data_IF_424182536960
#
_entry.id   IF_424182536960
#
_cell.length_a   1.000
_cell.length_b   1.000
_cell.length_c   1.000
_cell.angle_alpha   90.00
_cell.angle_beta   90.00
_cell.angle_gamma   90.00
#
_symmetry.space_group_name_H-M   'P 1'
#
loop_
_entity.id
_entity.type
_entity.pdbx_description
1 polymer ?
#
# COMPACT_ATOMS: atom_id res chain seq x y z
N UNK A 1 -25.96 13.32 50.57
CA UNK A 1 -24.68 12.70 51.04
C UNK A 1 -23.42 12.87 49.60
N UNK A 2 -22.54 13.94 50.04
CA UNK A 2 -22.08 14.31 49.18
C UNK A 2 -20.79 13.35 49.08
N UNK A 3 -19.66 13.75 48.16
CA UNK A 3 -18.47 13.48 48.23
C UNK A 3 -17.88 12.07 47.14
N UNK A 4 -17.64 12.16 46.11
CA UNK A 4 -16.39 12.90 45.69
C UNK A 4 -15.51 11.81 45.57
N UNK A 5 -14.72 12.17 44.18
CA UNK A 5 -13.70 11.70 43.43
C UNK A 5 -12.91 10.35 43.95
N UNK A 6 -12.21 9.27 43.07
CA UNK A 6 -11.48 9.79 42.68
C UNK A 6 -10.97 8.70 41.18
N UNK A 7 -10.25 9.86 40.64
CA UNK A 7 -9.60 9.41 38.93
C UNK A 7 -8.27 9.02 39.40
N UNK A 8 -7.90 8.09 37.94
CA UNK A 8 -6.19 7.68 37.37
C UNK A 8 -6.41 6.14 37.10
N UNK A 9 -5.76 5.83 35.88
CA UNK A 9 -5.06 5.95 35.35
C UNK A 9 -4.95 5.93 33.79
N UNK A 10 -5.42 6.60 32.82
CA UNK A 10 -4.25 7.55 31.95
C UNK A 10 -3.35 6.86 31.67
N UNK A 11 -2.98 5.39 30.93
CA UNK A 11 -1.63 5.76 30.24
C UNK A 11 -1.82 5.51 28.97
N UNK A 12 -1.38 5.92 27.78
CA UNK A 12 -1.27 5.86 26.31
C UNK A 12 -2.09 5.13 25.17
N UNK A 13 -2.65 6.33 24.80
CA UNK A 13 -3.48 6.29 23.64
C UNK A 13 -2.01 6.21 22.78
N UNK A 14 -1.77 5.01 21.88
CA UNK A 14 -0.84 5.05 20.96
C UNK A 14 -1.80 5.61 19.34
N UNK A 15 -1.01 7.01 19.21
CA UNK A 15 -1.79 8.02 18.15
C UNK A 15 -2.37 7.23 16.93
N UNK A 16 -3.45 7.06 16.77
CA UNK A 16 -4.31 6.52 16.06
C UNK A 16 -4.60 7.23 14.95
N UNK A 17 -4.07 6.38 13.78
CA UNK A 17 -3.95 6.86 12.55
C UNK A 17 -5.02 6.98 11.99
N UNK A 18 -5.74 8.27 11.65
CA UNK A 18 -7.13 8.72 11.32
C UNK A 18 -7.84 7.73 10.43
N UNK A 19 -8.18 6.67 11.36
CA UNK A 19 -9.16 5.75 10.86
C UNK A 19 -10.66 6.53 10.53
N UNK A 20 -11.24 6.31 9.21
CA UNK A 20 -12.43 6.98 9.64
C UNK A 20 -14.01 6.00 10.44
N UNK A 21 -13.89 6.90 11.50
CA UNK A 21 -14.70 6.23 12.59
C UNK A 21 -16.05 6.12 12.21
N UNK A 22 -16.62 6.66 11.31
CA UNK A 22 -18.44 6.64 10.75
C UNK A 22 -18.67 5.30 10.40
N UNK A 23 -17.67 4.16 9.97
CA UNK A 23 -18.01 2.66 10.00
C UNK A 23 -17.90 2.07 11.70
N UNK A 24 -17.59 2.51 12.85
CA UNK A 24 -17.64 2.13 13.59
C UNK A 24 -18.78 2.73 14.72
N UNK A 25 -19.64 2.99 13.98
CA UNK A 25 -21.11 3.55 14.82
C UNK A 25 -21.92 2.37 14.43
N UNK A 26 -22.06 1.83 12.99
CA UNK A 26 -22.79 0.63 13.17
C UNK A 26 -22.65 -0.88 13.81
N UNK A 27 -23.04 -1.16 14.95
CA UNK A 27 -22.93 -2.38 15.40
C UNK A 27 -22.33 -3.39 15.00
N UNK A 28 -20.97 -3.69 14.86
CA UNK A 28 -20.55 -4.76 14.99
C UNK A 28 -21.36 -6.27 14.50
N UNK A 29 -21.70 -6.03 13.14
CA UNK A 29 -22.70 -7.21 12.63
C UNK A 29 -21.53 -8.30 11.96
N UNK A 30 -21.67 -9.59 11.93
CA UNK A 30 -21.44 -11.01 11.07
C UNK A 30 -20.89 -10.33 9.81
N UNK A 31 -19.81 -9.66 9.15
CA UNK A 31 -19.82 -9.33 7.85
C UNK A 31 -19.05 -8.08 7.73
N UNK A 32 -18.70 -7.00 8.57
CA UNK A 32 -18.58 -5.99 8.57
C UNK A 32 -16.48 -5.62 8.86
N UNK A 33 -15.77 -6.87 8.28
CA UNK A 33 -14.29 -7.36 8.89
C UNK A 33 -13.50 -6.69 7.78
N UNK A 34 -14.30 -7.19 6.37
CA UNK A 34 -13.88 -6.21 5.29
C UNK A 34 -13.53 -5.22 4.86
N UNK A 35 -14.92 -4.20 5.62
CA UNK A 35 -15.08 -2.62 5.51
C UNK A 35 -14.24 -2.07 5.99
N UNK A 36 -13.43 -2.89 7.49
CA UNK A 36 -12.52 -2.17 8.51
C UNK A 36 -11.39 -2.49 8.22
N UNK A 37 -11.10 -3.50 7.51
CA UNK A 37 -9.31 -3.72 7.11
C UNK A 37 -8.98 -2.42 6.02
N UNK A 38 -10.40 -2.70 5.34
CA UNK A 38 -9.99 -1.55 3.95
C UNK A 38 -10.14 -0.40 4.33
N UNK A 39 -10.77 0.58 5.32
CA UNK A 39 -10.53 1.97 6.02
C UNK A 39 -9.07 1.88 6.87
N UNK A 40 -8.51 0.76 7.76
CA UNK A 40 -7.22 0.86 8.17
C UNK A 40 -6.27 0.81 6.64
N UNK A 41 -6.31 0.01 5.64
CA UNK A 41 -5.78 0.32 4.63
C UNK A 41 -5.01 1.48 3.62
N UNK A 42 -6.64 1.98 3.92
CA UNK A 42 -6.80 3.42 3.21
C UNK A 42 -5.89 4.27 3.80
N UNK A 43 -6.10 4.23 5.22
CA UNK A 43 -5.69 5.40 6.06
C UNK A 43 -3.85 5.32 6.13
N UNK A 44 -3.55 3.94 6.15
CA UNK A 44 -2.07 3.74 6.59
C UNK A 44 -1.39 2.97 5.22
N UNK A 45 -1.69 2.68 4.12
CA UNK A 45 -1.45 2.20 2.86
C UNK A 45 -0.94 1.00 2.80
N UNK A 46 -1.32 0.21 4.08
CA UNK A 46 -1.04 -1.13 4.55
C UNK A 46 -2.10 -1.52 5.98
N UNK A 47 -2.21 -2.53 6.22
CA UNK A 47 -2.43 -3.40 7.36
C UNK A 47 -2.12 -3.39 8.52
N UNK A 48 -1.70 -2.69 9.33
CA UNK A 48 -0.69 -2.33 10.46
C UNK A 48 -0.92 -3.67 11.17
N UNK A 49 0.28 -4.50 12.66
CA UNK A 49 -0.24 -5.16 12.81
C UNK A 49 -1.28 -4.44 14.49
N UNK A 50 -0.91 -3.13 14.59
CA UNK A 50 -1.92 -2.30 16.15
C UNK A 50 -2.93 -2.39 15.26
N UNK A 51 -3.42 -1.99 13.81
CA UNK A 51 -4.81 -2.20 13.39
C UNK A 51 -5.70 -3.20 13.67
N UNK A 52 -4.42 -4.67 13.07
CA UNK A 52 -5.52 -5.87 13.51
C UNK A 52 -5.29 -6.39 15.15
N UNK A 53 -4.96 -5.56 15.87
CA UNK A 53 -4.91 -5.69 17.30
C UNK A 53 -6.65 -5.14 17.64
N UNK A 54 -6.48 -3.90 17.06
CA UNK A 54 -7.88 -2.82 17.45
C UNK A 54 -8.96 -3.12 16.53
N UNK A 55 -9.25 -4.07 15.31
CA UNK A 55 -10.15 -4.98 14.71
C UNK A 55 -10.20 -5.63 15.76
N UNK A 56 -9.46 -6.84 16.14
CA UNK A 56 -9.80 -7.39 16.95
C UNK A 56 -10.57 -7.42 18.35
N UNK A 57 -10.24 -6.10 18.81
CA UNK A 57 -11.17 -5.77 20.15
C UNK A 57 -12.63 -5.09 19.96
N UNK A 58 -12.24 -4.53 18.79
CA UNK A 58 -13.85 -3.88 18.18
C UNK A 58 -14.98 -5.18 17.82
N UNK A 59 -14.43 -6.32 16.72
CA UNK A 59 -15.36 -7.08 16.28
C UNK A 59 -15.52 -8.03 17.36
N UNK A 60 -14.58 -8.77 17.97
CA UNK A 60 -14.25 -9.64 18.74
C UNK A 60 -13.87 -10.83 18.18
N UNK A 61 -13.74 -10.70 16.83
CA UNK A 61 -12.74 -11.90 15.93
C UNK A 61 -11.09 -12.11 16.77
N UNK A 62 -11.11 -13.29 16.78
CA UNK A 62 -9.73 -13.63 16.74
C UNK A 62 -8.55 -12.97 15.70
N UNK A 63 -7.16 -12.68 16.06
CA UNK A 63 -6.20 -12.71 15.23
C UNK A 63 -5.86 -12.93 14.71
N UNK A 64 -6.42 -14.96 14.77
CA UNK A 64 -5.98 -15.86 13.51
C UNK A 64 -6.95 -15.69 12.65
N UNK A 65 -8.48 -15.30 12.49
CA UNK A 65 -9.23 -15.12 12.17
C UNK A 65 -9.19 -14.14 10.85
N UNK A 66 -8.66 -13.09 11.81
CA UNK A 66 -8.56 -11.98 10.60
C UNK A 66 -6.80 -12.06 9.54
N UNK A 67 -6.01 -12.86 10.17
CA UNK A 67 -4.74 -13.06 9.28
C UNK A 67 -5.77 -13.98 8.19
N UNK A 68 -6.72 -14.76 8.50
CA UNK A 68 -7.22 -16.33 7.69
C UNK A 68 -7.84 -15.00 6.57
N UNK A 69 -8.62 -13.96 6.87
CA UNK A 69 -9.01 -13.04 5.96
C UNK A 69 -8.18 -12.43 5.37
N UNK A 70 -7.23 -11.82 6.01
CA UNK A 70 -6.25 -10.88 5.27
C UNK A 70 -5.47 -11.41 4.28
N UNK A 71 -4.78 -12.85 4.35
CA UNK A 71 -4.24 -13.40 3.62
C UNK A 71 -4.74 -14.71 2.32
N UNK A 72 -5.93 -14.39 2.57
CA UNK A 72 -7.01 -14.98 1.26
C UNK A 72 -7.57 -13.80 0.54
N UNK A 73 -7.74 -13.03 0.79
CA UNK A 73 -7.90 -11.61 -0.31
C UNK A 73 -6.68 -10.63 -0.65
N UNK A 74 -6.47 -11.18 -1.82
CA UNK A 74 -4.97 -10.65 -2.62
C UNK A 74 -4.60 -8.77 -2.26
N UNK A 75 -6.21 -8.00 -1.71
CA UNK A 75 -6.35 -7.26 -1.89
C UNK A 75 -5.31 -6.50 -1.03
N UNK A 76 -5.53 -7.37 0.47
CA UNK A 76 -5.21 -6.80 1.55
C UNK A 76 -3.09 -7.18 1.71
N UNK A 77 -2.82 -5.72 2.16
CA UNK A 77 -1.62 -5.40 2.67
C UNK A 77 -0.98 -5.70 3.74
N UNK A 78 0.03 -6.30 4.12
CA UNK A 78 0.65 -6.26 5.86
C UNK A 78 1.99 -5.77 5.64
N UNK A 79 2.94 -5.28 4.13
CA UNK A 79 4.13 -5.10 4.19
C UNK A 79 3.34 -3.32 3.56
N UNK A 80 4.58 -2.47 3.80
CA UNK A 80 4.23 -1.04 3.69
C UNK A 80 4.30 -0.99 1.60
N UNK A 81 3.65 0.02 1.21
CA UNK A 81 4.10 -0.26 -0.22
C UNK A 81 4.63 0.87 -0.67
N UNK A 82 5.74 0.66 -1.48
CA UNK A 82 6.56 2.23 -2.17
C UNK A 82 5.50 3.13 -2.71
N UNK A 83 5.72 4.57 -3.02
CA UNK A 83 5.72 5.51 -3.62
C UNK A 83 4.93 5.08 -4.81
N UNK A 84 5.42 4.31 -5.54
CA UNK A 84 5.09 3.55 -7.06
C UNK A 84 4.73 2.40 -7.34
N UNK A 85 3.48 2.30 -7.39
CA UNK A 85 3.06 0.67 -7.25
C UNK A 85 3.64 -0.01 -8.80
N UNK A 86 4.21 -0.85 -9.52
CA UNK A 86 4.55 -1.33 -10.83
C UNK A 86 3.79 -2.50 -10.50
N UNK A 87 2.25 -2.96 -11.42
CA UNK A 87 2.04 -3.85 -11.95
C UNK A 87 2.27 -4.32 -13.40
N UNK A 88 2.74 -5.51 -13.14
CA UNK A 88 3.31 -6.47 -14.39
C UNK A 88 2.46 -7.09 -14.83
N UNK A 89 1.85 -7.36 -15.80
CA UNK A 89 0.90 -8.50 -16.37
C UNK A 89 1.71 -9.86 -16.76
N UNK A 90 1.35 -10.94 -16.32
CA UNK A 90 1.50 -11.90 -16.70
C UNK A 90 0.35 -12.77 -16.82
N UNK A 91 -0.73 -12.27 -17.91
CA UNK A 91 -1.80 -12.87 -18.19
C UNK A 91 -1.21 -13.20 -19.98
N UNK A 92 -1.93 -14.68 -20.17
CA UNK A 92 -1.70 -15.64 -21.21
C UNK A 92 -0.93 -14.44 -22.74
N UNK A 93 -1.44 -13.48 -23.11
CA UNK A 93 -1.29 -12.24 -23.83
C UNK A 93 -0.25 -12.08 -24.04
N UNK A 94 0.45 -11.40 -22.48
CA UNK A 94 2.00 -10.42 -22.33
C UNK A 94 2.36 -12.13 -22.18
N UNK A 95 2.27 -13.42 -21.01
CA UNK A 95 3.49 -14.40 -21.21
C UNK A 95 3.76 -14.53 -22.29
N UNK A 96 3.31 -14.64 -23.67
CA UNK A 96 3.37 -15.39 -24.94
C UNK A 96 4.11 -13.98 -25.46
N UNK A 97 4.08 -12.76 -25.43
CA UNK A 97 5.33 -11.21 -25.46
C UNK A 97 6.30 -11.36 -24.80
N UNK A 98 6.75 -12.05 -23.70
CA UNK A 98 7.88 -12.54 -23.16
C UNK A 98 7.69 -11.29 -21.92
N UNK A 99 6.88 -11.57 -21.36
CA UNK A 99 6.18 -10.62 -19.75
C UNK A 99 7.36 -11.39 -18.41
N UNK A 100 7.87 -12.28 -18.75
CA UNK A 100 8.79 -12.93 -17.74
C UNK A 100 9.99 -12.45 -17.91
N UNK A 101 10.63 -12.06 -19.24
CA UNK A 101 11.77 -11.48 -19.33
C UNK A 101 11.50 -9.78 -18.79
N UNK A 102 10.44 -9.45 -19.02
CA UNK A 102 10.16 -8.00 -18.71
C UNK A 102 10.47 -7.57 -17.24
N UNK A 103 9.42 -9.15 -15.81
CA UNK A 103 9.71 -9.19 -14.90
C UNK A 103 11.34 -9.05 -14.54
N UNK A 104 12.01 -9.56 -14.87
CA UNK A 104 13.49 -10.03 -14.22
C UNK A 104 13.82 -8.61 -15.14
N UNK A 105 13.86 -7.97 -15.88
CA UNK A 105 14.85 -6.69 -15.96
C UNK A 105 14.30 -5.24 -15.30
N UNK A 106 13.14 -5.73 -14.42
CA UNK A 106 12.36 -4.50 -13.53
C UNK A 106 12.70 -4.85 -12.39
N UNK A 107 13.52 -6.22 -11.74
CA UNK A 107 13.30 -6.56 -10.83
C UNK A 107 15.14 -6.24 -10.82
N UNK A 108 15.89 -6.20 -11.87
CA UNK A 108 17.50 -6.47 -12.20
C UNK A 108 17.89 -4.71 -11.74
N UNK A 109 16.92 -3.73 -12.56
CA UNK A 109 16.93 -2.36 -12.51
C UNK A 109 16.63 -1.96 -10.96
N UNK A 110 15.72 -2.64 -10.80
CA UNK A 110 14.94 -2.02 -8.99
C UNK A 110 16.18 -2.57 -8.18
N UNK A 111 17.22 -3.31 -8.30
CA UNK A 111 17.99 -4.19 -7.84
C UNK A 111 16.85 -5.08 -6.58
N UNK A 112 15.92 -5.37 -6.61
CA UNK A 112 14.76 -6.48 -5.45
C UNK A 112 15.40 -8.05 -5.54
N UNK A 113 16.09 -8.03 -4.54
CA UNK A 113 16.63 -9.32 -4.29
C UNK A 113 15.43 -10.37 -3.39
N UNK A 114 14.31 -10.81 -4.13
CA UNK A 114 12.66 -11.63 -3.43
C UNK A 114 12.37 -10.92 -2.35
N UNK A 115 12.19 -9.18 -2.36
CA UNK A 115 11.42 -8.41 -2.11
C UNK A 115 10.86 -7.97 -2.76
N UNK A 116 9.18 -7.54 -2.38
CA UNK A 116 8.54 -6.68 -4.26
C UNK A 116 8.75 -5.11 -3.59
N UNK A 117 9.35 -5.07 -2.42
CA UNK A 117 9.69 -3.15 -2.43
C UNK A 117 11.20 -3.00 -2.53
N UNK A 118 11.33 -2.01 -3.19
CA UNK A 118 12.84 -1.50 -2.90
C UNK A 118 13.46 -0.91 -1.46
N UNK A 119 14.46 -1.18 -1.09
CA UNK A 119 15.20 -0.66 -0.26
C UNK A 119 14.83 0.79 -0.04
N UNK A 120 15.17 1.93 -1.03
CA UNK A 120 14.50 3.36 -1.10
C UNK A 120 13.07 3.57 -0.62
N UNK A 121 12.03 2.44 -0.44
CA UNK A 121 10.93 2.60 0.06
C UNK A 121 10.07 3.01 -0.95
N UNK A 122 10.59 3.37 -2.54
CA UNK A 122 10.18 4.27 -3.82
C UNK A 122 9.03 3.49 -4.43
N UNK A 123 9.73 2.21 -5.06
CA UNK A 123 9.18 1.39 -5.88
C UNK A 123 9.12 0.23 -5.11
N UNK A 124 7.18 -0.56 -5.83
CA UNK A 124 7.06 -1.80 -5.28
C UNK A 124 6.63 -2.22 -6.51
N UNK A 125 7.13 -3.75 -7.11
CA UNK A 125 6.99 -4.76 -8.03
C UNK A 125 6.23 -5.48 -7.88
N UNK A 126 4.36 -5.61 -8.16
CA UNK A 126 3.70 -6.62 -8.03
C UNK A 126 3.45 -7.68 -9.52
N UNK A 127 3.49 -8.66 -9.30
CA UNK A 127 3.13 -8.87 -10.64
C UNK A 127 1.66 -9.56 -10.80
N UNK A 128 0.91 -9.34 -11.49
CA UNK A 128 -0.93 -9.62 -11.21
C UNK A 128 -0.99 -10.18 -12.22
N UNK A 129 -2.31 -11.43 -12.53
CA UNK A 129 -2.67 -12.16 -13.39
C UNK A 129 -3.05 -11.91 -14.80
N UNK A 130 -3.45 -10.40 -14.96
CA UNK A 130 -4.35 -9.42 -15.95
C UNK A 130 -4.32 -8.48 -15.65
N UNK A 131 -4.09 -7.59 -16.60
CA UNK A 131 -4.61 -6.21 -16.70
C UNK A 131 -5.68 -5.82 -17.27
N UNK A 132 -6.03 -6.94 -17.99
CA UNK A 132 -6.99 -6.15 -19.20
C UNK A 132 -7.17 -6.17 -20.59
N UNK A 133 -5.80 -5.34 -20.59
CA UNK A 133 -4.88 -4.85 -21.65
C UNK A 133 -4.73 -5.51 -22.78
N UNK A 134 -5.03 -6.68 -23.18
CA UNK A 134 -4.58 -7.60 -23.79
C UNK A 134 -3.74 -6.95 -25.44
N UNK A 135 -4.54 -6.17 -25.90
CA UNK A 135 -4.22 -5.45 -27.59
C UNK A 135 -3.31 -4.01 -27.22
N UNK A 136 -2.35 -4.25 -25.52
CA UNK A 136 -1.28 -3.43 -25.45
C UNK A 136 0.03 -4.71 -24.77
N UNK A 137 0.03 -5.96 -25.26
CA UNK A 137 0.65 -6.77 -24.86
C UNK A 137 1.95 -6.21 -25.26
N UNK A 138 3.67 -6.97 -24.07
CA UNK A 138 3.56 -6.57 -23.12
C UNK A 138 2.74 -5.44 -22.25
N UNK A 139 2.17 -5.69 -21.18
CA UNK A 139 1.48 -4.51 -20.68
C UNK A 139 1.92 -4.54 -19.40
N UNK A 140 2.14 -2.94 -19.06
CA UNK A 140 3.05 -2.60 -17.46
C UNK A 140 1.85 -1.11 -16.85
N UNK A 141 1.75 -1.08 -15.71
CA UNK A 141 0.49 0.26 -15.46
C UNK A 141 1.74 0.29 -14.13
N UNK A 142 1.66 1.30 -14.11
CA UNK A 142 2.27 2.11 -12.27
C UNK A 142 1.67 3.34 -11.62
N UNK A 143 1.04 2.73 -10.87
CA UNK A 143 -0.11 3.09 -9.79
C UNK A 143 -1.32 2.98 -11.28
N UNK A 144 -1.77 4.07 -11.30
CA UNK A 144 -3.11 3.78 -12.46
C UNK A 144 -2.41 4.30 -13.88
N UNK A 145 -1.98 4.53 -14.13
CA UNK A 145 -1.23 5.18 -15.61
C UNK A 145 -0.91 3.42 -16.40
N UNK A 146 -1.42 3.16 -16.84
CA UNK A 146 -0.90 1.95 -18.21
C UNK A 146 -0.11 2.26 -19.41
N UNK A 147 1.15 1.40 -19.66
CA UNK A 147 1.99 1.27 -20.34
C UNK A 147 2.04 -0.06 -21.73
N UNK A 148 1.99 0.05 -22.84
CA UNK A 148 2.04 -1.04 -23.63
C UNK A 148 2.71 -1.19 -24.53
N UNK A 149 3.04 -2.17 -25.33
CA UNK A 149 3.95 -2.58 -26.16
C UNK A 149 5.23 -2.01 -25.78
N UNK A 150 5.66 -2.42 -24.75
CA UNK A 150 7.05 -2.47 -23.78
C UNK A 150 7.95 -2.94 -24.33
N UNK A 151 9.44 -2.41 -24.20
CA UNK A 151 10.77 -2.67 -24.63
C UNK A 151 11.23 -2.85 -23.37
N UNK A 152 12.53 -3.32 -23.30
CA UNK A 152 13.55 -3.61 -22.27
C UNK A 152 14.43 -2.13 -21.93
N UNK A 153 14.15 -1.15 -23.14
CA UNK A 153 14.60 0.43 -23.15
C UNK A 153 13.10 1.26 -22.50
N UNK A 154 12.48 0.91 -23.11
CA UNK A 154 11.30 2.17 -22.58
C UNK A 154 10.89 1.36 -21.18
N UNK A 155 10.92 0.62 -20.69
CA UNK A 155 10.96 -0.07 -19.35
C UNK A 155 11.79 1.20 -18.27
N UNK A 156 13.37 1.05 -18.90
CA UNK A 156 13.95 1.58 -18.19
C UNK A 156 14.02 3.25 -18.20
N UNK A 157 13.86 3.34 -19.27
CA UNK A 157 13.02 4.98 -19.67
C UNK A 157 12.07 5.52 -18.50
N UNK A 158 11.10 4.63 -18.33
CA UNK A 158 9.98 4.50 -17.66
C UNK A 158 10.28 4.86 -16.25
N UNK A 159 10.99 4.07 -15.60
CA UNK A 159 11.57 3.71 -14.12
C UNK A 159 12.04 4.86 -14.68
N UNK A 160 13.02 5.17 -15.10
CA UNK A 160 13.95 6.62 -14.61
C UNK A 160 13.43 8.11 -14.39
N UNK A 161 12.13 8.30 -15.50
CA UNK A 161 11.00 9.33 -15.39
C UNK A 161 10.33 9.47 -13.46
N UNK A 162 9.94 8.12 -13.89
CA UNK A 162 9.21 8.44 -12.28
C UNK A 162 10.20 8.65 -11.15
N UNK A 163 11.25 8.05 -10.62
CA UNK A 163 12.64 8.45 -10.25
C UNK A 163 13.38 9.53 -10.21
N UNK A 164 12.87 10.34 -10.98
CA UNK A 164 13.24 11.51 -11.42
C UNK A 164 11.94 12.46 -10.76
N UNK A 165 11.11 12.22 -10.80
CA UNK A 165 9.53 12.46 -10.52
C UNK A 165 9.41 12.59 -9.10
N UNK A 166 10.04 11.44 -8.56
CA UNK A 166 10.12 11.70 -6.59
C UNK A 166 11.48 12.13 -6.30
N UNK A 167 12.22 12.07 -6.79
CA UNK A 167 13.19 13.75 -6.38
C UNK A 167 12.32 15.43 -6.48
N UNK A 168 12.42 15.49 -7.79
CA UNK A 168 11.62 16.76 -7.65
C UNK A 168 10.59 17.17 -6.44
N UNK A 169 9.24 16.27 -6.44
CA UNK A 169 8.55 16.56 -5.09
C UNK A 169 9.14 16.54 -3.87
N UNK A 170 10.71 15.77 -3.27
CA UNK A 170 11.45 15.84 -2.21
C UNK A 170 12.07 17.72 -1.90
N UNK A 171 12.32 18.11 -3.31
CA UNK A 171 13.18 19.16 -2.88
C UNK A 171 11.95 20.43 -2.45
N UNK A 172 10.69 20.61 -2.66
CA UNK A 172 9.67 21.43 -2.92
C UNK A 172 9.45 21.70 -1.16
N UNK A 173 9.14 20.75 -0.91
CA UNK A 173 8.58 19.86 0.83
C UNK A 173 9.70 20.76 2.08
N UNK A 174 11.00 21.14 1.59
CA UNK A 174 11.91 21.46 2.94
C UNK A 174 12.08 22.90 2.40
N UNK A 175 11.95 23.63 1.44
CA UNK A 175 11.81 25.08 1.63
C UNK A 175 10.51 25.90 2.03
N UNK A 176 9.63 25.17 2.57
CA UNK A 176 8.39 25.78 2.99
C UNK A 176 8.41 25.63 4.57
N UNK A 177 9.35 24.74 5.11
CA UNK A 177 9.06 24.83 6.77
C UNK A 177 10.45 26.03 7.57
N UNK A 178 10.92 26.42 6.72
CA UNK A 178 12.08 27.41 7.23
C UNK A 178 11.39 29.17 7.15
N UNK A 179 10.65 29.23 7.06
CA UNK A 179 9.93 30.62 7.31
C UNK A 179 8.73 31.13 8.09
N UNK A 180 8.78 30.06 8.93
CA UNK A 180 7.69 30.13 10.07
C UNK A 180 8.31 30.42 11.53
N UNK A 181 8.93 30.56 11.50
CA UNK A 181 9.65 30.82 12.78
C UNK A 181 10.61 32.33 13.51
N UNK A 182 10.32 33.66 13.10
CA UNK A 182 10.80 34.77 13.48
C UNK A 182 9.83 35.99 13.22
N UNK A 183 8.56 35.88 13.88
CA UNK A 183 8.36 37.72 14.64
C UNK A 183 7.18 37.19 15.68
#
# INVERSE_FOLDING_TARGET
>A
MTDSQTQVLSSAQPTSPKINIDLWQSRAQPGELIPLLQSAQESCGYVTPQAIEYISQVTGNTKSEIYGVITFYKQFRLKPIGKFLIRVCDGTACHVNDAKTLISIVEDELKLEGDDTTADGLFTLQPVACLGCCSLAPALMVNDQTYGRLTPQKVRKILKQYKNSSKVKGEKRISNIEQGMSK
#
